data_IF_410640691150
#
_entry.id   IF_410640691150
#
_cell.length_a   1.000
_cell.length_b   1.000
_cell.length_c   1.000
_cell.angle_alpha   90.00
_cell.angle_beta   90.00
_cell.angle_gamma   90.00
#
_symmetry.space_group_name_H-M   'P 1'
#
loop_
_entity.id
_entity.type
_entity.pdbx_description
1 polymer ?
#
# COMPACT_ATOMS: atom_id res chain seq x y z
N UNK A 1 28.62 21.82 -16.28
CA UNK A 1 28.49 20.57 -16.67
C UNK A 1 27.23 19.94 -15.96
N UNK A 2 26.21 20.01 -16.33
CA UNK A 2 24.67 19.63 -15.61
C UNK A 2 24.82 18.22 -14.90
N UNK A 3 24.51 18.43 -14.06
CA UNK A 3 24.38 16.88 -12.57
C UNK A 3 22.48 16.56 -13.01
N UNK A 4 22.34 15.49 -13.12
CA UNK A 4 21.07 14.85 -12.50
C UNK A 4 20.90 14.58 -11.30
N UNK A 5 20.09 14.72 -10.88
CA UNK A 5 19.74 14.93 -9.36
C UNK A 5 18.98 13.60 -9.33
N UNK A 6 19.60 12.58 -8.69
CA UNK A 6 19.31 10.82 -8.25
C UNK A 6 17.59 11.31 -7.19
N UNK A 7 16.82 11.58 -7.72
CA UNK A 7 15.47 11.66 -6.82
C UNK A 7 16.18 11.08 -5.28
N UNK A 8 16.31 12.05 -4.05
CA UNK A 8 16.26 11.15 -2.94
C UNK A 8 14.73 10.46 -2.37
N UNK A 9 15.18 8.91 -2.95
CA UNK A 9 13.56 8.25 -2.21
C UNK A 9 13.64 7.85 -0.82
N UNK A 10 14.67 7.99 -0.20
CA UNK A 10 14.60 8.07 0.97
C UNK A 10 13.89 8.91 1.84
N UNK A 11 14.21 10.08 1.57
CA UNK A 11 14.02 11.35 1.95
C UNK A 11 11.98 11.50 1.35
N UNK A 12 11.78 10.99 -0.09
CA UNK A 12 10.74 11.12 -0.53
C UNK A 12 9.15 10.45 0.19
N UNK A 13 10.16 9.09 0.65
CA UNK A 13 9.27 8.29 1.44
C UNK A 13 9.15 8.64 2.68
N UNK A 14 9.60 9.58 3.68
CA UNK A 14 9.60 9.52 4.72
C UNK A 14 8.38 11.05 4.17
N UNK A 15 8.40 11.72 3.79
CA UNK A 15 7.64 12.71 3.64
C UNK A 15 6.39 12.08 3.26
N UNK A 16 5.71 11.56 2.24
CA UNK A 16 5.20 10.66 1.74
C UNK A 16 4.23 10.01 2.76
N UNK A 17 4.89 9.58 3.49
CA UNK A 17 4.51 8.51 4.93
C UNK A 17 4.16 9.90 6.19
N UNK A 18 5.13 10.46 6.11
CA UNK A 18 4.55 11.76 7.41
C UNK A 18 3.27 12.28 6.74
N UNK A 19 3.03 12.56 5.74
CA UNK A 19 1.51 12.94 4.93
C UNK A 19 0.69 11.92 5.57
N UNK A 20 0.96 10.86 5.03
CA UNK A 20 0.11 9.81 5.08
C UNK A 20 -0.48 9.49 6.89
N UNK A 21 0.44 9.52 8.00
CA UNK A 21 0.15 9.72 9.33
C UNK A 21 -0.62 10.69 9.72
N UNK A 22 -0.49 11.76 9.08
CA UNK A 22 -1.12 13.07 9.57
C UNK A 22 -2.77 12.74 8.96
N UNK A 23 -3.08 12.05 8.26
CA UNK A 23 -4.40 12.37 7.09
C UNK A 23 -5.15 11.59 8.32
N UNK A 24 -6.26 11.90 8.84
CA UNK A 24 -7.38 11.98 9.50
C UNK A 24 -8.28 10.59 9.83
N UNK A 25 -8.41 10.27 8.40
CA UNK A 25 -8.73 8.47 8.08
C UNK A 25 -7.63 7.32 8.54
N UNK A 26 -6.53 8.10 8.44
CA UNK A 26 -5.48 7.05 9.02
C UNK A 26 -5.44 6.90 10.51
N UNK A 27 -5.41 7.92 11.13
CA UNK A 27 -5.30 8.13 12.26
C UNK A 27 -6.81 7.72 13.08
N UNK A 28 -7.41 7.94 12.59
CA UNK A 28 -8.69 6.60 13.11
C UNK A 28 -8.95 5.61 13.03
N UNK A 29 -7.74 5.43 11.69
CA UNK A 29 -8.24 3.55 11.44
C UNK A 29 -8.01 2.73 12.89
N UNK A 30 -8.19 1.64 13.52
CA UNK A 30 -7.55 0.02 13.90
C UNK A 30 -7.09 0.01 13.09
N UNK A 31 -8.09 -0.57 12.05
CA UNK A 31 -7.04 -2.29 11.17
C UNK A 31 -7.03 -1.63 9.90
N UNK A 32 -5.10 -1.99 9.51
CA UNK A 32 -4.83 -0.92 8.50
C UNK A 32 -4.45 -2.37 7.66
N UNK A 33 -4.86 -2.35 6.32
CA UNK A 33 -3.87 -3.24 5.70
C UNK A 33 -2.66 -2.27 4.87
N UNK A 34 -1.62 -2.46 4.91
CA UNK A 34 -0.33 -1.99 4.19
C UNK A 34 -0.05 -3.13 3.04
N UNK A 35 1.83 -2.43 2.87
CA UNK A 35 2.18 -3.61 1.73
C UNK A 35 3.91 -3.55 2.37
N UNK A 36 4.37 -4.80 2.15
CA UNK A 36 5.67 -4.63 2.09
C UNK A 36 6.34 -3.70 1.07
N UNK A 37 6.77 -2.80 1.22
CA UNK A 37 7.39 -2.03 -0.51
C UNK A 37 8.78 -2.79 -0.82
N UNK A 38 8.75 -2.73 -2.08
CA UNK A 38 9.54 -3.20 -2.99
C UNK A 38 10.74 -2.14 -3.49
N UNK A 39 11.83 -2.08 -3.91
CA UNK A 39 13.02 -1.22 -4.21
C UNK A 39 12.30 -0.20 -4.78
N UNK A 40 11.60 -0.48 -6.08
CA UNK A 40 11.10 0.96 -6.41
C UNK A 40 10.08 1.64 -5.85
N UNK A 41 9.23 1.10 -4.54
CA UNK A 41 7.93 1.77 -4.06
C UNK A 41 8.55 2.50 -3.07
N UNK A 42 7.93 3.61 -2.43
CA UNK A 42 7.73 4.05 -1.41
C UNK A 42 8.20 2.89 -0.14
N UNK A 43 8.83 3.41 0.61
CA UNK A 43 9.79 2.49 1.89
C UNK A 43 8.71 2.70 2.59
N UNK A 44 8.07 1.06 3.02
CA UNK A 44 7.31 1.11 3.75
C UNK A 44 7.65 0.29 5.44
N UNK A 45 8.66 -0.42 5.59
CA UNK A 45 9.43 -1.28 6.29
C UNK A 45 9.07 -0.48 7.66
N UNK A 46 9.67 0.35 7.82
CA UNK A 46 10.28 1.05 9.38
C UNK A 46 8.52 1.47 9.40
N UNK A 47 8.02 2.04 8.48
CA UNK A 47 6.12 2.42 8.58
C UNK A 47 5.65 1.21 9.38
N UNK A 48 5.75 0.24 8.90
CA UNK A 48 4.82 -0.86 9.68
C UNK A 48 5.33 -1.35 10.85
N UNK A 49 6.55 -1.38 11.15
CA UNK A 49 7.46 -1.82 12.60
C UNK A 49 6.65 -0.54 13.46
N UNK A 50 6.50 0.66 12.93
CA UNK A 50 5.86 1.92 13.74
C UNK A 50 4.87 1.48 14.20
N UNK A 51 3.61 1.00 13.31
CA UNK A 51 2.54 1.31 13.60
C UNK A 51 1.62 -0.01 14.05
N UNK A 52 2.44 -1.00 14.12
CA UNK A 52 1.98 -2.42 14.41
C UNK A 52 2.11 -2.03 16.06
N UNK A 53 2.69 -1.39 16.69
CA UNK A 53 2.29 -1.56 17.93
C UNK A 53 0.80 -0.55 18.46
N UNK A 54 0.64 -0.07 17.60
CA UNK A 54 -0.77 0.46 17.75
C UNK A 54 -2.13 0.38 17.33
N UNK A 55 -2.08 0.02 16.23
CA UNK A 55 -2.77 -0.58 15.10
C UNK A 55 -2.39 -2.11 14.88
N UNK A 56 -3.97 -2.61 14.26
CA UNK A 56 -3.95 -3.89 13.48
C UNK A 56 -3.44 -3.82 12.23
N UNK A 57 -2.05 -3.86 11.83
CA UNK A 57 -1.70 -3.90 10.85
C UNK A 57 -1.76 -5.58 9.91
N UNK A 58 -2.19 -5.19 8.64
CA UNK A 58 -2.49 -6.63 7.81
C UNK A 58 -1.34 -6.57 6.82
N UNK A 59 -0.94 -7.53 6.41
CA UNK A 59 0.28 -7.81 5.20
C UNK A 59 -0.38 -8.48 4.11
N UNK A 60 -0.21 -8.25 3.30
CA UNK A 60 -0.81 -9.25 1.89
C UNK A 60 0.11 -10.60 1.75
N UNK A 61 -0.45 -11.63 1.43
CA UNK A 61 0.19 -12.78 0.75
C UNK A 61 -0.47 -13.36 -0.46
N UNK A 62 0.74 -13.76 -1.30
CA UNK A 62 0.73 -14.12 -2.35
C UNK A 62 -0.14 -15.61 -2.74
N UNK A 63 -1.55 -16.06 -3.18
CA UNK A 63 -2.32 -17.38 -2.98
C UNK A 63 -2.39 -17.69 -4.60
N UNK A 64 -1.59 -18.34 -5.02
CA UNK A 64 -2.23 -18.44 -6.24
C UNK A 64 -2.30 -17.29 -7.14
N UNK A 65 -3.48 -16.88 -7.73
CA UNK A 65 -3.90 -15.74 -7.97
C UNK A 65 -4.61 -14.48 -7.13
N UNK A 66 -4.33 -14.78 -5.78
CA UNK A 66 -5.28 -14.11 -4.97
C UNK A 66 -4.04 -13.55 -3.76
N UNK A 67 -4.55 -12.81 -3.10
CA UNK A 67 -3.79 -12.05 -1.96
C UNK A 67 -4.89 -12.46 -0.77
N UNK A 68 -4.03 -13.16 0.37
CA UNK A 68 -4.17 -13.39 1.30
C UNK A 68 -3.89 -12.35 2.77
N UNK A 69 -4.55 -11.99 3.47
CA UNK A 69 -4.28 -11.05 4.30
C UNK A 69 -3.75 -11.42 5.82
N UNK A 70 -2.84 -11.43 5.91
CA UNK A 70 -1.91 -11.89 7.43
C UNK A 70 -2.21 -10.96 8.16
N UNK A 71 -1.90 -11.26 10.09
CA UNK A 71 -1.31 -9.84 11.00
C UNK A 71 0.07 -10.16 11.12
N UNK A 72 0.31 -8.83 11.07
CA UNK A 72 1.85 -8.52 11.44
C UNK A 72 2.08 -8.02 12.92
N UNK A 73 2.78 -8.53 13.46
CA UNK A 73 3.44 -8.12 14.86
C UNK A 73 4.53 -7.74 15.19
N UNK A 74 5.74 -8.52 14.41
CA UNK A 74 6.95 -8.44 14.88
C UNK A 74 7.17 -9.05 12.97
N UNK A 75 8.74 -8.51 13.21
CA UNK A 75 9.52 -8.57 11.94
C UNK A 75 9.69 -9.90 11.75
N UNK A 76 10.06 -10.77 12.98
CA UNK A 76 10.55 -12.14 12.99
C UNK A 76 9.93 -12.96 12.22
N UNK A 77 8.21 -12.30 12.24
CA UNK A 77 7.22 -12.64 11.70
C UNK A 77 7.38 -12.95 10.27
N UNK A 78 8.36 -12.25 9.55
CA UNK A 78 8.67 -12.20 7.87
C UNK A 78 9.31 -13.28 7.80
N UNK A 79 8.49 -14.32 6.26
CA UNK A 79 9.54 -14.92 5.90
C UNK A 79 9.34 -14.38 4.46
N UNK A 80 10.49 -14.51 3.35
CA UNK A 80 10.76 -14.12 1.97
C UNK A 80 9.75 -15.60 1.37
N UNK A 81 8.53 -14.75 0.43
CA UNK A 81 7.91 -14.69 -0.51
C UNK A 81 7.76 -14.54 -1.84
N UNK A 82 6.76 -14.48 -2.76
CA UNK A 82 6.83 -14.53 -4.47
C UNK A 82 7.47 -13.43 -4.34
N UNK A 83 8.01 -12.85 -5.52
CA UNK A 83 8.70 -11.82 -6.27
C UNK A 83 9.47 -10.79 -5.69
N UNK A 84 10.17 -11.78 -4.33
CA UNK A 84 10.98 -10.81 -3.64
C UNK A 84 10.20 -10.11 -2.27
N UNK A 85 9.46 -10.21 -2.20
CA UNK A 85 8.26 -9.15 -1.34
C UNK A 85 8.06 -10.51 0.46
N UNK A 86 8.95 -9.75 1.45
CA UNK A 86 8.28 -10.12 2.46
C UNK A 86 7.30 -10.71 2.90
N UNK A 87 6.88 -11.70 3.40
CA UNK A 87 5.35 -11.95 3.92
C UNK A 87 5.10 -11.92 5.08
N UNK A 88 3.98 -11.66 5.86
CA UNK A 88 3.84 -12.57 7.38
C UNK A 88 3.61 -13.94 7.48
N UNK A 89 4.11 -14.31 8.66
CA UNK A 89 3.95 -15.48 9.14
C UNK A 89 2.23 -15.88 9.77
N UNK A 90 1.64 -14.76 10.30
CA UNK A 90 1.05 -14.56 11.25
C UNK A 90 -0.15 -15.16 11.15
N UNK A 91 -1.45 -14.92 11.78
CA UNK A 91 -2.79 -15.62 11.81
C UNK A 91 -3.25 -14.88 10.65
N UNK A 92 -3.90 -15.73 9.55
CA UNK A 92 -5.02 -15.61 8.61
C UNK A 92 -6.24 -14.54 9.26
N UNK A 93 -6.45 -13.45 8.33
CA UNK A 93 -7.60 -12.52 8.82
C UNK A 93 -8.45 -12.39 7.55
N UNK A 94 -9.43 -12.76 7.62
CA UNK A 94 -10.69 -12.99 6.68
C UNK A 94 -11.76 -11.89 7.29
N UNK A 95 -11.78 -11.35 8.31
CA UNK A 95 -12.99 -10.35 8.49
C UNK A 95 -12.52 -8.60 8.08
N UNK A 96 -13.11 -8.61 6.83
CA UNK A 96 -12.83 -7.84 5.75
C UNK A 96 -13.43 -6.40 6.10
N UNK A 97 -14.65 -6.53 6.80
CA UNK A 97 -15.16 -5.78 7.38
C UNK A 97 -14.88 -4.54 7.68
N UNK A 98 -14.26 -5.04 8.92
CA UNK A 98 -13.11 -4.57 9.90
C UNK A 98 -11.54 -4.22 9.21
N UNK A 99 -11.71 -3.71 8.28
CA UNK A 99 -10.86 -3.37 7.93
C UNK A 99 -11.05 -1.68 7.60
N UNK A 100 -10.46 -1.25 8.10
CA UNK A 100 -10.91 0.94 7.99
C UNK A 100 -10.35 1.50 7.03
N UNK A 101 -9.09 0.77 6.64
CA UNK A 101 -7.83 1.85 6.03
C UNK A 101 -7.06 0.80 5.20
N UNK A 102 -6.68 1.24 3.60
CA UNK A 102 -6.12 0.26 2.85
C UNK A 102 -4.88 1.32 2.18
N UNK A 103 -3.94 1.03 2.24
CA UNK A 103 -2.44 1.32 1.51
C UNK A 103 -2.17 0.88 0.29
N UNK A 104 -2.16 1.24 -1.03
CA UNK A 104 -2.58 0.34 -2.41
C UNK A 104 -1.17 1.14 -2.70
N UNK A 105 -0.50 -0.24 -3.21
CA UNK A 105 0.63 0.36 -4.17
C UNK A 105 0.17 0.28 -5.63
N UNK A 106 1.35 0.73 -6.11
CA UNK A 106 1.05 0.41 -7.97
C UNK A 106 1.77 1.53 -8.58
N UNK A 107 2.24 1.21 -10.00
CA UNK A 107 3.45 1.91 -10.45
C UNK A 107 2.99 3.01 -10.80
N UNK A 108 1.87 3.64 -11.38
CA UNK A 108 1.29 5.13 -11.69
C UNK A 108 0.17 5.28 -11.12
N UNK A 109 -0.29 6.09 -10.61
CA UNK A 109 -1.50 6.96 -10.17
C UNK A 109 -2.07 8.28 -10.91
N UNK A 110 -3.38 8.13 -11.32
CA UNK A 110 -3.77 10.20 -11.33
C UNK A 110 -4.76 10.49 -10.51
N UNK A 111 -4.76 11.61 -10.51
CA UNK A 111 -5.63 12.42 -9.40
C UNK A 111 -6.99 12.00 -9.69
N UNK A 112 -7.52 11.44 -10.24
CA UNK A 112 -8.93 10.79 -10.35
C UNK A 112 -8.84 9.44 -9.59
N UNK A 113 -7.61 9.33 -8.80
CA UNK A 113 -7.58 7.91 -7.97
C UNK A 113 -7.72 6.90 -8.85
N UNK A 114 -7.32 6.80 -10.01
CA UNK A 114 -7.23 5.16 -10.80
C UNK A 114 -5.61 4.87 -10.74
N UNK A 115 -5.34 3.60 -10.71
CA UNK A 115 -4.01 2.82 -10.42
C UNK A 115 -3.51 2.38 -11.23
N UNK A 116 -2.57 2.43 -11.87
CA UNK A 116 -1.87 1.50 -12.38
C UNK A 116 -1.04 0.40 -12.22
N UNK A 117 -1.47 -0.99 -11.76
CA UNK A 117 -1.02 -2.45 -11.31
C UNK A 117 0.16 -2.64 -11.70
N UNK A 118 0.97 -3.93 -11.11
CA UNK A 118 1.99 -4.46 -12.20
C UNK A 118 1.55 -5.25 -13.03
N UNK A 119 0.39 -5.68 -13.02
CA UNK A 119 0.03 -6.72 -14.26
C UNK A 119 -0.89 -8.09 -14.01
N UNK A 120 -0.68 -7.95 -12.61
CA UNK A 120 -0.79 -9.33 -11.91
C UNK A 120 -2.73 -9.37 -11.32
N UNK A 121 -3.08 -8.28 -11.35
CA UNK A 121 -4.19 -8.30 -10.91
C UNK A 121 -5.04 -8.31 -9.65
N UNK A 122 -3.63 -8.76 -8.24
CA UNK A 122 -4.07 -8.89 -7.17
C UNK A 122 -4.91 -7.72 -6.53
N UNK A 123 -4.79 -6.55 -6.88
CA UNK A 123 -5.93 -5.72 -6.02
C UNK A 123 -7.18 -5.42 -6.68
N UNK A 124 -6.70 -5.30 -7.83
CA UNK A 124 -8.14 -5.22 -8.59
C UNK A 124 -9.00 -6.42 -8.19
N UNK A 125 -8.52 -7.80 -7.59
CA UNK A 125 -9.60 -8.66 -7.08
C UNK A 125 -9.58 -8.31 -5.88
N UNK A 126 -9.01 -8.35 -5.05
CA UNK A 126 -9.06 -7.91 -3.46
C UNK A 126 -9.86 -6.76 -3.26
N UNK A 127 -9.53 -5.21 -3.60
CA UNK A 127 -10.43 -4.46 -3.45
C UNK A 127 -11.89 -4.28 -3.80
N UNK A 128 -12.84 -4.56 -4.62
CA UNK A 128 -13.87 -5.44 -4.10
C UNK A 128 -14.42 -5.80 -3.05
N UNK A 129 -13.89 -6.37 -2.30
CA UNK A 129 -13.98 -7.46 -1.06
C UNK A 129 -13.46 -6.50 -0.11
N UNK A 130 -13.31 -5.21 -0.09
CA UNK A 130 -13.20 -4.56 1.45
C UNK A 130 -13.46 -3.08 0.99
N UNK A 131 -14.75 -3.41 0.46
CA UNK A 131 -15.89 -1.89 0.03
C UNK A 131 -16.36 -0.52 1.20
N UNK A 132 -15.90 -1.40 2.59
CA UNK A 132 -15.93 0.01 2.89
C UNK A 132 -15.09 0.33 3.72
N UNK A 133 -13.85 0.44 3.29
CA UNK A 133 -12.30 0.72 3.64
C UNK A 133 -11.97 2.08 3.09
N UNK A 134 -11.36 2.83 3.58
CA UNK A 134 -10.64 4.00 2.79
C UNK A 134 -9.48 3.62 1.99
N UNK A 135 -9.27 4.12 0.79
CA UNK A 135 -8.30 3.44 -0.15
C UNK A 135 -7.36 4.49 -0.46
N UNK A 136 -6.10 4.58 -0.12
CA UNK A 136 -5.37 5.69 -0.34
C UNK A 136 -4.04 5.21 -1.44
N UNK A 137 -3.67 5.66 -2.35
CA UNK A 137 -2.53 4.85 -2.81
C UNK A 137 -1.21 6.10 -2.52
N UNK A 138 -0.30 5.59 -2.35
CA UNK A 138 1.05 6.28 -1.93
C UNK A 138 1.47 6.17 -3.11
N UNK A 139 2.56 7.40 -3.81
CA UNK A 139 3.49 7.36 -4.83
C UNK A 139 4.33 8.37 -4.83
N UNK A 140 5.53 8.17 -5.15
CA UNK A 140 6.65 9.37 -5.62
C UNK A 140 5.89 10.05 -6.80
N UNK A 141 6.27 11.76 -6.67
CA UNK A 141 5.71 12.58 -7.62
C UNK A 141 6.01 12.26 -8.83
N UNK A 142 7.19 11.14 -9.47
CA UNK A 142 6.87 10.68 -10.83
C UNK A 142 6.03 10.00 -11.38
N UNK A 143 5.34 9.01 -10.20
CA UNK A 143 4.33 8.23 -10.50
C UNK A 143 2.90 8.58 -10.39
N UNK A 144 2.62 9.80 -10.09
CA UNK A 144 1.36 10.58 -10.45
C UNK A 144 1.51 11.32 -11.42
N UNK A 145 0.73 10.59 -12.97
CA UNK A 145 0.77 11.04 -14.00
C UNK A 145 -0.53 11.57 -14.66
N UNK A 146 -0.84 12.38 -15.63
CA UNK A 146 -2.13 13.23 -16.37
C UNK A 146 -3.37 12.18 -16.25
N UNK A 147 -2.86 10.59 -16.93
CA UNK A 147 -3.96 10.24 -16.68
C UNK A 147 -3.77 8.43 -16.45
N UNK A 148 -4.30 7.65 -15.99
CA UNK A 148 -4.30 6.37 -16.02
C UNK A 148 -5.41 5.55 -16.43
N UNK A 149 -5.33 4.50 -17.48
CA UNK A 149 -6.53 4.10 -18.41
C UNK A 149 -6.88 3.17 -17.15
N UNK A 150 -8.58 3.29 -17.26
CA UNK A 150 -9.31 2.53 -16.32
C UNK A 150 -10.36 2.21 -16.99
N UNK A 151 -10.95 1.11 -16.62
CA UNK A 151 -12.06 0.54 -17.00
C UNK A 151 -13.69 0.67 -16.06
N UNK A 152 -14.54 1.05 -16.33
CA UNK A 152 -15.45 1.23 -15.60
C UNK A 152 -15.97 0.46 -14.45
N UNK A 153 -15.36 -0.74 -13.99
CA UNK A 153 -15.32 -1.46 -13.02
C UNK A 153 -14.15 -1.75 -12.11
N UNK A 154 -13.12 -0.42 -12.03
CA UNK A 154 -12.14 -0.43 -11.80
C UNK A 154 -12.36 0.12 -10.05
N UNK A 155 -11.97 0.06 -9.53
CA UNK A 155 -11.50 0.23 -8.02
C UNK A 155 -11.16 1.59 -7.52
N UNK A 156 -11.46 2.90 -7.43
CA UNK A 156 -10.70 4.22 -7.60
C UNK A 156 -9.79 3.99 -6.02
N UNK A 157 -9.06 4.89 -5.92
CA UNK A 157 -8.78 5.18 -4.46
C UNK A 157 -9.26 6.40 -4.42
N UNK A 158 -9.88 6.31 -2.92
CA UNK A 158 -10.55 7.62 -2.18
C UNK A 158 -9.48 9.01 -1.98
N UNK A 159 -7.75 8.70 -2.04
CA UNK A 159 -6.90 9.61 -2.32
C UNK A 159 -5.73 9.46 -2.67
N UNK A 160 -4.87 10.22 -3.76
CA UNK A 160 -3.28 9.95 -3.65
C UNK A 160 -2.73 10.56 -2.90
N UNK A 161 -1.63 9.98 -2.23
CA UNK A 161 -1.03 10.64 -1.28
C UNK A 161 0.57 10.77 -1.83
N UNK A 162 0.85 12.00 -2.06
CA UNK A 162 2.07 12.11 -2.76
C UNK A 162 3.13 13.14 -2.43
N UNK A 163 4.29 13.51 -2.61
CA UNK A 163 4.99 14.74 -2.16
C UNK A 163 4.44 16.40 -3.02
#
# INVERSE_FOLDING_TARGET
>A
MRTFSVPNTTRQSAEILAALEAHPAFRAATTVLLYHSLKDEVDTHEFIRKWSREKRILLPVVVGDDLELRLYTRPEDLKPGAYGIEEPTGELFTDYADIDFIVVPGVAFDRNGNRLGRGKGYYDRLLPRIPSAYKAGICFPFQLVEKVPAEPFDIRMDEIITQ
#
